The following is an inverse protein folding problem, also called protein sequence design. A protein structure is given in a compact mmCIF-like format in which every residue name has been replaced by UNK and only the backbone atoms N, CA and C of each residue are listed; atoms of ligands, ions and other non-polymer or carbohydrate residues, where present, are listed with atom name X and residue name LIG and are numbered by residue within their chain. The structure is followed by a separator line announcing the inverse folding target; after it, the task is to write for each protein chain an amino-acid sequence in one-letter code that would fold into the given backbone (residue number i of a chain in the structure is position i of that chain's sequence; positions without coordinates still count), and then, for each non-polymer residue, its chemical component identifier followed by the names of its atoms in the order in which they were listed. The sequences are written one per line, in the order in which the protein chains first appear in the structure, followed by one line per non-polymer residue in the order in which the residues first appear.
data_IF_419586891080
#
_entry.id   IF_419586891080
#
_cell.length_a   1.000
_cell.length_b   1.000
_cell.length_c   1.000
_cell.angle_alpha   90.00
_cell.angle_beta   90.00
_cell.angle_gamma   90.00
#
_symmetry.space_group_name_H-M   'P 1'
#
loop_
_entity.id
_entity.type
_entity.pdbx_description
1 polymer ?
#
# COMPACT_ATOMS: atom_id res chain seq x y z
N UNK A 1 32.38 24.20 13.69
CA UNK A 1 32.47 22.69 13.13
C UNK A 1 30.95 22.49 12.86
N UNK A 2 30.74 22.41 11.64
CA UNK A 2 29.62 22.02 11.18
C UNK A 2 29.50 20.47 10.77
N UNK A 3 28.76 19.74 11.48
CA UNK A 3 28.56 18.01 11.48
C UNK A 3 28.21 18.05 10.10
N UNK A 4 28.84 18.14 8.83
CA UNK A 4 27.82 17.35 7.56
C UNK A 4 27.11 15.86 7.78
N UNK A 5 26.01 16.37 8.10
CA UNK A 5 25.01 15.03 7.80
C UNK A 5 25.20 14.36 6.51
N UNK A 6 25.96 13.54 6.47
CA UNK A 6 25.75 12.44 5.40
C UNK A 6 24.74 12.51 5.17
N UNK A 7 24.11 11.79 3.83
CA UNK A 7 22.75 11.37 3.54
C UNK A 7 22.93 10.30 3.75
N UNK A 8 21.34 9.83 3.99
CA UNK A 8 21.37 8.35 4.52
C UNK A 8 22.18 6.95 4.13
N UNK A 9 23.39 6.76 4.83
CA UNK A 9 24.39 6.03 4.03
C UNK A 9 23.61 5.03 3.38
N UNK A 10 24.50 4.05 2.13
CA UNK A 10 23.58 3.17 1.55
C UNK A 10 23.79 1.82 2.28
N UNK A 11 22.24 1.62 2.54
CA UNK A 11 21.83 0.33 3.39
C UNK A 11 20.53 0.69 4.46
N UNK A 12 20.36 2.20 4.17
CA UNK A 12 18.83 2.12 4.36
C UNK A 12 17.68 1.82 3.98
N UNK A 13 17.39 0.43 4.02
CA UNK A 13 15.95 -0.05 4.17
C UNK A 13 14.82 0.73 3.98
N UNK A 14 14.87 1.00 2.31
CA UNK A 14 13.60 2.20 2.32
C UNK A 14 11.93 1.23 1.95
N UNK A 15 10.82 1.68 2.50
CA UNK A 15 9.72 1.19 2.28
C UNK A 15 9.55 1.03 0.44
N UNK A 16 8.75 -0.24 0.95
CA UNK A 16 8.04 -0.37 -0.93
C UNK A 16 6.66 -0.12 -0.45
N UNK A 17 5.73 0.93 -1.10
CA UNK A 17 4.48 0.90 -0.69
C UNK A 17 3.67 0.45 -1.76
N UNK A 18 2.22 -0.45 -1.50
CA UNK A 18 1.54 -0.76 -2.16
C UNK A 18 -0.05 -0.60 -1.80
N UNK A 19 -1.11 -0.34 -2.44
CA UNK A 19 -2.09 -0.35 -2.30
C UNK A 19 -3.35 -0.88 -2.82
N UNK A 20 -4.22 -1.44 -2.36
CA UNK A 20 -5.30 -2.05 -2.64
C UNK A 20 -6.72 -1.31 -2.60
N UNK A 21 -7.51 -1.27 -3.67
CA UNK A 21 -8.94 -0.17 -3.55
C UNK A 21 -9.29 -1.43 -4.15
N UNK A 22 -11.12 -1.55 -3.53
CA UNK A 22 -12.48 -1.98 -4.19
C UNK A 22 -12.92 -0.99 -5.36
N UNK A 23 -12.83 -0.79 -6.53
CA UNK A 23 -13.72 -0.39 -7.45
C UNK A 23 -15.34 -0.58 -7.07
N UNK A 24 -15.62 -1.17 -6.24
CA UNK A 24 -16.99 -1.06 -5.83
C UNK A 24 -17.71 -0.42 -5.09
N UNK A 25 -17.12 1.33 -5.16
CA UNK A 25 -17.82 2.51 -4.76
C UNK A 25 -18.58 2.44 -5.43
N UNK A 26 -20.38 2.43 -5.56
CA UNK A 26 -20.72 2.77 -6.44
C UNK A 26 -20.61 4.05 -7.12
N UNK A 27 -20.44 3.57 -8.45
CA UNK A 27 -19.68 4.20 -9.17
C UNK A 27 -19.69 6.01 -8.51
N UNK A 28 -19.03 6.53 -8.12
CA UNK A 28 -18.73 8.00 -7.90
C UNK A 28 -17.87 7.79 -9.27
N UNK A 29 -18.52 8.50 -9.79
CA UNK A 29 -18.93 8.75 -11.92
C UNK A 29 -17.30 9.05 -12.16
N UNK A 30 -16.17 9.13 -11.51
CA UNK A 30 -15.02 8.95 -12.21
C UNK A 30 -14.36 7.42 -11.35
N UNK A 31 -13.88 6.97 -12.48
CA UNK A 31 -13.08 5.49 -12.07
C UNK A 31 -11.15 5.75 -11.84
N UNK A 32 -11.04 7.44 -12.29
CA UNK A 32 -9.47 8.00 -11.58
C UNK A 32 -9.67 8.12 -10.63
N UNK A 33 -10.64 8.05 -9.19
CA UNK A 33 -10.59 8.14 -8.20
C UNK A 33 -9.93 6.58 -7.45
N UNK A 34 -9.65 5.85 -8.10
CA UNK A 34 -8.79 4.29 -7.50
C UNK A 34 -7.37 4.64 -7.91
N UNK A 35 -7.15 5.53 -8.93
CA UNK A 35 -5.92 5.90 -9.80
C UNK A 35 -5.47 6.91 -8.96
N UNK A 36 -5.95 7.61 -8.29
CA UNK A 36 -5.66 9.05 -7.77
C UNK A 36 -5.22 8.98 -6.41
N UNK A 37 -5.80 7.63 -5.94
CA UNK A 37 -4.96 6.86 -4.37
C UNK A 37 -3.54 6.72 -4.59
N UNK A 38 -3.18 6.03 -5.48
CA UNK A 38 -1.72 5.34 -5.92
C UNK A 38 -1.15 6.98 -6.09
N UNK A 39 -1.73 8.00 -6.86
CA UNK A 39 -0.69 9.54 -7.11
C UNK A 39 -0.82 10.39 -6.02
N UNK A 40 -1.34 9.90 -4.73
CA UNK A 40 -0.93 10.68 -3.26
C UNK A 40 0.20 10.68 -2.94
N UNK A 41 1.06 9.49 -3.51
CA UNK A 41 2.13 8.88 -2.89
C UNK A 41 3.14 9.38 -4.35
N UNK A 42 3.06 9.94 -5.43
CA UNK A 42 4.11 10.20 -6.78
C UNK A 42 4.44 11.71 -6.04
N UNK A 43 4.71 12.00 -4.78
CA UNK A 43 5.76 12.90 -4.37
C UNK A 43 6.48 11.82 -3.41
N UNK A 44 8.01 12.14 -3.95
CA UNK A 44 8.97 11.65 -3.42
C UNK A 44 9.54 12.43 -2.14
N UNK A 45 8.62 13.41 -1.85
CA UNK A 45 8.70 13.79 -0.22
C UNK A 45 7.79 13.72 0.61
N UNK A 46 6.48 13.19 0.49
CA UNK A 46 6.10 11.78 0.97
C UNK A 46 6.23 10.93 1.42
N UNK A 47 7.24 9.88 0.82
CA UNK A 47 7.53 9.04 0.29
C UNK A 47 8.83 8.87 1.53
N UNK A 48 9.74 10.10 1.30
CA UNK A 48 10.50 10.20 2.72
C UNK A 48 10.14 10.41 3.56
N UNK A 49 9.37 11.08 3.73
CA UNK A 49 8.40 11.72 5.31
C UNK A 49 8.27 10.13 5.80
N UNK A 50 7.68 9.15 4.94
CA UNK A 50 6.88 8.11 5.83
C UNK A 50 8.22 7.11 5.87
N UNK A 51 9.39 7.23 5.29
CA UNK A 51 10.53 6.62 5.81
C UNK A 51 10.97 6.88 6.74
N UNK A 52 10.73 8.41 6.92
CA UNK A 52 11.45 8.96 8.52
C UNK A 52 10.60 8.83 9.58
N UNK A 53 8.97 8.16 9.19
CA UNK A 53 8.17 7.77 10.42
C UNK A 53 8.40 6.50 10.52
N UNK A 54 8.14 5.78 9.58
CA UNK A 54 8.92 4.15 9.97
C UNK A 54 10.02 4.31 11.21
N UNK A 55 11.12 4.46 11.17
CA UNK A 55 12.10 4.54 11.91
C UNK A 55 11.77 5.27 13.68
N UNK A 56 10.66 5.64 13.77
CA UNK A 56 9.65 6.35 15.28
C UNK A 56 9.00 7.62 14.53
N UNK A 57 7.78 8.05 16.01
CA UNK A 57 7.46 8.77 15.85
C UNK A 57 8.26 9.79 15.63
N UNK A 58 7.55 11.42 14.80
CA UNK A 58 8.53 12.50 14.67
C UNK A 58 7.52 13.41 14.24
N UNK A 59 8.12 15.10 15.31
CA UNK A 59 7.67 15.99 14.75
C UNK A 59 7.88 16.88 13.58
N UNK A 60 6.96 17.82 13.41
CA UNK A 60 7.21 18.64 11.25
C UNK A 60 8.70 18.25 11.93
N UNK A 61 9.11 19.71 12.83
CA UNK A 61 10.61 20.18 12.80
C UNK A 61 11.27 19.15 13.01
N UNK A 62 11.37 17.68 13.62
CA UNK A 62 12.24 16.91 13.24
C UNK A 62 12.34 16.34 11.91
N UNK A 63 11.11 16.13 11.22
CA UNK A 63 11.44 15.46 9.78
C UNK A 63 11.82 16.80 8.45
N UNK A 64 11.62 18.23 9.29
CA UNK A 64 12.27 19.24 8.48
C UNK A 64 13.72 19.00 8.65
N UNK A 65 14.14 19.07 9.75
CA UNK A 65 15.90 18.68 9.87
C UNK A 65 16.70 17.49 9.40
N UNK A 66 15.46 16.23 9.19
CA UNK A 66 15.93 14.76 8.42
C UNK A 66 16.11 15.34 7.38
N UNK A 67 14.89 15.41 6.65
CA UNK A 67 14.80 15.80 5.28
C UNK A 67 15.52 16.72 4.88
N UNK A 68 16.40 18.22 5.47
CA UNK A 68 17.02 19.25 5.09
C UNK A 68 15.89 20.25 4.53
N UNK A 69 14.44 20.03 5.06
CA UNK A 69 13.43 20.90 4.33
C UNK A 69 13.01 21.92 4.93
N UNK A 70 11.98 23.08 4.44
CA UNK A 70 11.88 23.75 4.91
C UNK A 70 10.60 23.41 5.93
N UNK A 71 10.38 23.95 7.48
CA UNK A 71 9.39 23.82 8.46
C UNK A 71 7.44 23.39 7.41
N UNK A 72 7.43 24.91 6.70
CA UNK A 72 6.29 25.17 6.50
C UNK A 72 6.00 24.03 5.17
N UNK A 73 7.07 23.53 4.55
CA UNK A 73 6.93 22.89 2.98
C UNK A 73 6.34 21.36 3.80
N UNK A 74 7.09 20.80 4.91
CA UNK A 74 6.76 19.67 5.47
C UNK A 74 5.59 19.90 5.99
N UNK A 75 5.17 20.75 6.96
CA UNK A 75 3.77 20.92 7.58
C UNK A 75 2.70 20.72 6.28
N UNK A 76 3.11 21.18 5.35
CA UNK A 76 1.94 21.07 4.04
C UNK A 76 1.67 19.29 3.65
N UNK A 77 2.85 18.90 3.27
CA UNK A 77 3.26 17.61 3.25
C UNK A 77 2.21 16.71 4.48
N UNK A 78 2.55 17.26 5.82
CA UNK A 78 2.09 16.38 6.41
C UNK A 78 0.35 16.50 6.89
N UNK A 79 -0.18 17.71 6.46
CA UNK A 79 -1.41 17.87 6.61
C UNK A 79 -1.87 16.76 5.23
N UNK A 80 -1.26 16.84 4.05
CA UNK A 80 -1.82 16.31 2.76
C UNK A 80 -1.51 14.53 3.79
N UNK A 81 -0.72 14.10 4.27
CA UNK A 81 -0.68 12.79 4.47
C UNK A 81 -1.88 12.06 5.63
N UNK A 82 -1.60 13.67 6.57
CA UNK A 82 -3.33 13.29 7.47
C UNK A 82 -4.23 13.05 7.00
N UNK A 83 -4.84 14.14 5.81
CA UNK A 83 -6.14 14.19 5.14
C UNK A 83 -6.80 13.21 4.13
N UNK A 84 -5.31 12.38 4.16
CA UNK A 84 -5.50 10.91 3.42
C UNK A 84 -5.31 9.81 4.19
N UNK A 85 -5.80 9.96 5.75
CA UNK A 85 -5.24 9.29 6.38
C UNK A 85 -3.98 7.76 6.63
N UNK A 86 -3.26 8.44 5.98
CA UNK A 86 -1.79 7.33 5.56
C UNK A 86 -0.78 7.89 7.03
N UNK A 87 -0.83 8.51 7.64
CA UNK A 87 -0.88 9.23 9.00
C UNK A 87 -1.41 9.52 10.00
N UNK A 88 -1.05 9.01 10.87
CA UNK A 88 -1.88 9.93 12.55
C UNK A 88 -1.15 10.75 14.06
N UNK A 89 -2.05 10.88 14.36
CA UNK A 89 -1.20 11.59 15.62
C UNK A 89 -1.29 10.90 16.45
N UNK A 90 0.30 10.24 16.98
CA UNK A 90 0.16 9.49 18.25
C UNK A 90 0.92 10.27 19.49
N UNK A 91 1.38 9.55 20.63
CA UNK A 91 1.43 10.41 21.84
C UNK A 91 2.87 10.08 21.57
N UNK A 92 3.84 11.49 22.26
CA UNK A 92 5.04 12.05 22.16
C UNK A 92 5.83 10.18 22.77
N UNK A 93 6.93 9.96 22.31
CA UNK A 93 8.06 8.88 23.32
C UNK A 93 8.04 9.27 24.48
N UNK A 94 8.00 8.38 25.79
CA UNK A 94 8.32 8.60 27.24
C UNK A 94 9.51 9.26 27.35
N UNK A 95 10.74 9.46 26.75
CA UNK A 95 11.95 9.45 26.85
C UNK A 95 11.86 11.20 26.19
N UNK A 96 11.34 11.66 26.17
CA UNK A 96 11.36 13.13 25.80
C UNK A 96 10.07 14.29 26.55
N UNK A 97 10.89 15.16 26.76
CA UNK A 97 10.09 16.69 27.39
C UNK A 97 9.80 17.24 26.79
N UNK A 98 8.20 16.91 26.85
CA UNK A 98 6.39 16.95 26.32
C UNK A 98 7.03 18.92 26.10
N UNK A 99 6.99 19.53 25.11
CA UNK A 99 6.19 20.41 24.93
C UNK A 99 4.41 20.00 24.53
N UNK A 100 3.47 21.20 24.87
CA UNK A 100 2.33 20.92 24.77
C UNK A 100 1.90 21.00 23.52
N UNK A 101 2.47 21.38 22.70
CA UNK A 101 2.06 21.93 21.24
C UNK A 101 2.67 21.35 20.64
N UNK A 102 3.63 20.36 20.88
CA UNK A 102 4.20 19.19 19.67
C UNK A 102 3.70 18.10 19.38
N UNK A 103 2.88 17.70 18.26
CA UNK A 103 2.16 16.81 17.35
C UNK A 103 3.23 16.06 16.61
N UNK A 104 3.83 14.52 17.70
CA UNK A 104 4.01 13.41 16.97
C UNK A 104 3.24 12.62 15.82
N UNK A 105 3.69 12.22 14.83
CA UNK A 105 3.17 11.49 13.71
C UNK A 105 4.12 10.26 13.39
N UNK A 106 3.08 9.01 13.40
CA UNK A 106 3.54 7.66 12.57
C UNK A 106 2.64 7.45 11.82
N UNK A 107 3.13 6.26 11.04
CA UNK A 107 2.06 5.58 9.56
C UNK A 107 1.18 5.12 10.48
N UNK A 108 -0.28 5.37 9.71
CA UNK A 108 -1.41 4.82 9.85
C UNK A 108 -1.91 3.44 9.15
N UNK A 109 -0.87 2.63 8.67
CA UNK A 109 -0.87 1.47 7.69
C UNK A 109 0.03 0.56 8.78
N UNK A 110 -0.39 -1.26 8.49
CA UNK A 110 0.68 -2.12 8.21
C UNK A 110 1.81 -2.06 8.14
N UNK A 111 3.60 -2.12 8.38
CA UNK A 111 4.41 -2.35 7.95
C UNK A 111 4.67 -4.01 7.79
N UNK A 112 5.49 -4.19 7.12
CA UNK A 112 5.50 -5.70 7.28
C UNK A 112 7.39 -5.72 7.02
N UNK A 113 8.24 -6.17 8.06
CA UNK A 113 9.47 -6.31 8.62
C UNK A 113 9.95 -7.24 7.41
N UNK A 114 11.28 -7.51 6.71
CA UNK A 114 12.08 -8.06 6.32
C UNK A 114 11.57 -9.46 7.20
N UNK A 115 11.83 -9.06 8.59
CA UNK A 115 11.38 -10.68 9.48
C UNK A 115 9.92 -11.27 9.55
N UNK A 116 9.30 -10.29 9.71
CA UNK A 116 8.13 -10.90 9.40
C UNK A 116 7.44 -11.43 7.63
N UNK A 117 8.01 -10.77 6.77
CA UNK A 117 8.02 -11.12 5.37
C UNK A 117 8.65 -12.92 5.42
N UNK A 118 9.62 -13.08 5.96
CA UNK A 118 10.44 -14.72 6.34
C UNK A 118 9.11 -15.40 6.70
N UNK A 119 8.61 -15.05 7.99
CA UNK A 119 8.00 -15.79 8.70
C UNK A 119 6.64 -16.30 7.87
N UNK A 120 5.96 -15.10 7.32
CA UNK A 120 5.19 -15.34 6.60
C UNK A 120 5.27 -16.17 5.23
N UNK A 121 6.24 -15.97 4.40
CA UNK A 121 6.24 -16.68 3.32
C UNK A 121 5.90 -18.13 2.68
N UNK A 122 6.23 -18.82 3.70
CA UNK A 122 5.53 -20.65 3.58
C UNK A 122 4.61 -20.69 3.53
N UNK A 123 3.57 -19.60 4.29
CA UNK A 123 2.45 -19.41 4.47
C UNK A 123 1.25 -18.85 2.87
N UNK A 124 2.10 -18.05 2.59
CA UNK A 124 2.03 -17.53 0.96
C UNK A 124 2.27 -17.92 0.19
N UNK A 125 3.61 -19.08 -0.07
CA UNK A 125 3.62 -20.00 -0.59
C UNK A 125 2.83 -20.80 -1.31
N UNK A 126 1.96 -21.60 0.03
CA UNK A 126 1.07 -22.46 -0.02
C UNK A 126 -0.51 -22.29 -0.69
N UNK A 127 -0.43 -21.08 -0.59
CA UNK A 127 -1.23 -20.11 -0.77
C UNK A 127 -1.50 -19.70 -1.87
N UNK A 128 -0.29 -19.43 -2.38
CA UNK A 128 -0.22 -19.08 -4.28
C UNK A 128 -0.11 -20.49 -5.11
N UNK A 129 0.39 -21.40 -4.52
CA UNK A 129 0.56 -22.69 -5.01
C UNK A 129 -0.99 -23.64 -4.96
N UNK A 130 -1.59 -23.39 -3.51
CA UNK A 130 -3.31 -24.00 -4.37
C UNK A 130 -3.85 -22.77 -5.75
N UNK A 131 -3.58 -21.57 -5.02
CA UNK A 131 -4.66 -20.12 -6.34
C UNK A 131 -3.88 -21.30 -7.38
N UNK A 132 -2.72 -21.03 -8.04
CA UNK A 132 -2.19 -21.73 -9.39
C UNK A 132 -3.05 -22.77 -9.72
N UNK A 133 -2.92 -24.14 -8.72
CA UNK A 133 -2.95 -25.10 -9.44
C UNK A 133 -4.73 -25.47 -9.46
N UNK A 134 -5.68 -24.28 -8.77
CA UNK A 134 -6.71 -24.26 -9.11
C UNK A 134 -6.84 -23.63 -9.92
N UNK A 135 -6.69 -22.84 -10.63
CA UNK A 135 -6.73 -21.53 -11.86
C UNK A 135 -6.29 -22.48 -13.21
N UNK A 136 -5.29 -23.41 -13.01
CA UNK A 136 -4.39 -24.10 -14.23
C UNK A 136 -5.78 -25.03 -14.49
N UNK A 137 -6.01 -25.63 -13.69
CA UNK A 137 -7.15 -27.08 -13.59
C UNK A 137 -8.47 -26.51 -13.89
N UNK A 138 -8.80 -24.56 -14.14
CA UNK A 138 -10.32 -24.51 -15.16
C UNK A 138 -9.73 -23.59 -16.21
N UNK A 139 -8.35 -24.02 -16.83
CA UNK A 139 -8.23 -23.48 -18.28
C UNK A 139 -8.94 -24.08 -19.10
N UNK A 140 -9.11 -25.33 -19.42
CA UNK A 140 -9.65 -25.76 -20.52
C UNK A 140 -11.02 -25.28 -20.51
N UNK A 141 -11.82 -25.59 -19.53
CA UNK A 141 -13.54 -24.88 -18.84
C UNK A 141 -13.35 -23.76 -19.65
N UNK A 142 -12.48 -23.02 -19.39
CA UNK A 142 -11.94 -21.81 -19.74
C UNK A 142 -12.55 -21.34 -21.51
N UNK A 143 -11.36 -21.96 -21.63
CA UNK A 143 -11.39 -22.16 -23.16
C UNK A 143 -12.62 -22.22 -23.86
N UNK A 144 -13.58 -23.25 -23.42
CA UNK A 144 -14.32 -24.08 -23.85
C UNK A 144 -15.97 -22.87 -23.88
N UNK A 145 -15.65 -22.23 -22.54
CA UNK A 145 -16.86 -20.83 -22.09
C UNK A 145 -16.42 -19.63 -23.14
N UNK A 146 -15.04 -19.42 -23.33
CA UNK A 146 -14.78 -18.75 -24.14
C UNK A 146 -15.43 -18.90 -25.80
N UNK A 147 -15.23 -19.86 -26.02
CA UNK A 147 -15.75 -20.44 -27.33
C UNK A 147 -17.31 -19.84 -27.64
N UNK A 148 -18.25 -19.59 -26.44
CA UNK A 148 -19.50 -19.63 -26.47
C UNK A 148 -19.95 -18.18 -26.39
N UNK A 149 -19.11 -17.47 -26.20
CA UNK A 149 -19.20 -15.96 -25.91
C UNK A 149 -19.34 -15.45 -27.25
N UNK A 150 -19.41 -13.57 -27.09
CA UNK A 150 -19.17 -12.98 -28.21
C UNK A 150 -17.94 -12.63 -28.52
N UNK A 151 -17.04 -12.78 -27.79
CA UNK A 151 -15.60 -12.45 -27.67
C UNK A 151 -15.23 -12.42 -28.81
N UNK A 152 -14.80 -13.79 -29.60
CA UNK A 152 -14.11 -14.39 -30.72
C UNK A 152 -14.51 -13.64 -31.92
N UNK A 153 -16.03 -13.60 -31.94
CA UNK A 153 -16.77 -12.84 -33.05
C UNK A 153 -16.40 -11.41 -33.15
N UNK A 154 -15.93 -10.35 -32.05
CA UNK A 154 -15.42 -9.08 -32.00
C UNK A 154 -13.63 -9.20 -32.10
N UNK A 155 -13.06 -10.22 -32.28
CA UNK A 155 -11.56 -10.32 -32.20
C UNK A 155 -11.08 -10.25 -31.33
N UNK A 156 -11.45 -10.32 -30.41
CA UNK A 156 -10.77 -10.41 -29.02
C UNK A 156 -10.33 -11.71 -28.35
N UNK A 157 -8.77 -11.83 -27.72
CA UNK A 157 -7.97 -12.88 -27.99
C UNK A 157 -8.44 -13.55 -26.41
N UNK A 158 -8.07 -14.73 -26.17
CA UNK A 158 -8.46 -15.55 -25.04
C UNK A 158 -7.43 -15.13 -23.82
N UNK A 159 -6.20 -14.72 -24.72
CA UNK A 159 -5.19 -14.45 -23.37
C UNK A 159 -5.79 -12.90 -22.50
N UNK A 160 -6.10 -12.02 -23.75
CA UNK A 160 -6.76 -10.65 -22.68
C UNK A 160 -7.72 -11.29 -21.94
N UNK A 161 -8.97 -12.02 -22.57
CA UNK A 161 -9.87 -12.67 -20.95
C UNK A 161 -9.08 -13.60 -19.83
N UNK A 162 -8.21 -13.66 -20.09
CA UNK A 162 -7.08 -14.34 -18.79
C UNK A 162 -6.94 -13.76 -17.59
N UNK A 163 -6.66 -12.15 -17.73
CA UNK A 163 -6.48 -11.07 -17.40
C UNK A 163 -7.83 -10.89 -15.81
N UNK A 164 -8.69 -10.47 -17.07
CA UNK A 164 -10.41 -10.07 -16.58
C UNK A 164 -10.50 -11.63 -15.39
N UNK A 165 -10.61 -12.81 -15.88
CA UNK A 165 -10.85 -13.99 -15.31
C UNK A 165 -10.04 -14.38 -14.03
N UNK A 166 -8.68 -13.97 -13.97
CA UNK A 166 -7.89 -13.47 -12.73
C UNK A 166 -8.44 -12.45 -11.90
N UNK A 167 -8.67 -11.24 -12.50
CA UNK A 167 -8.83 -10.31 -11.41
C UNK A 167 -10.39 -10.92 -10.66
N UNK A 168 -11.72 -11.57 -11.88
CA UNK A 168 -13.17 -11.19 -11.38
C UNK A 168 -12.39 -12.42 -10.38
N UNK A 169 -11.75 -13.04 -9.89
CA UNK A 169 -11.73 -14.58 -9.45
C UNK A 169 -11.58 -14.37 -8.27
N UNK A 170 -10.14 -13.56 -8.23
CA UNK A 170 -9.63 -12.99 -6.75
C UNK A 170 -10.47 -12.51 -5.79
N UNK A 171 -11.42 -11.26 -6.99
CA UNK A 171 -12.61 -10.78 -6.31
C UNK A 171 -13.63 -10.91 -5.80
N UNK A 172 -14.25 -12.18 -6.53
CA UNK A 172 -14.69 -13.12 -5.69
C UNK A 172 -14.78 -13.93 -4.89
N UNK A 173 -13.15 -14.37 -4.70
CA UNK A 173 -13.18 -15.18 -4.04
C UNK A 173 -12.86 -13.98 -2.53
N UNK A 174 -12.27 -12.92 -2.57
CA UNK A 174 -12.14 -11.91 -1.70
C UNK A 174 -13.55 -11.46 -0.92
N UNK A 175 -14.98 -11.53 -1.68
CA UNK A 175 -16.03 -11.42 -1.58
C UNK A 175 -16.59 -12.40 -0.23
N UNK A 176 -16.24 -13.71 -1.05
CA UNK A 176 -16.63 -14.61 0.12
C UNK A 176 -16.45 -14.52 1.45
N UNK A 177 -14.59 -14.70 1.48
CA UNK A 177 -13.85 -14.72 2.48
C UNK A 177 -14.62 -13.32 3.58
N UNK A 178 -15.06 -12.57 2.79
CA UNK A 178 -15.59 -11.54 3.96
C UNK A 178 -16.83 -11.86 4.27
N UNK A 179 -17.83 -11.90 3.46
CA UNK A 179 -19.24 -12.58 3.58
C UNK A 179 -18.83 -13.56 5.10
N UNK A 180 -18.16 -14.58 4.98
CA UNK A 180 -17.83 -15.67 5.69
C UNK A 180 -17.20 -15.09 7.23
N UNK A 181 -16.56 -13.96 7.35
CA UNK A 181 -15.73 -13.24 8.17
C UNK A 181 -14.51 -13.54 9.09
N UNK A 182 -13.95 -14.54 7.83
CA UNK A 182 -12.44 -15.02 7.27
C UNK A 182 -11.79 -13.65 7.10
N UNK A 183 -12.14 -12.81 6.27
CA UNK A 183 -11.36 -11.37 6.06
C UNK A 183 -11.97 -10.45 6.45
N UNK A 184 -11.45 -9.53 7.36
CA UNK A 184 -12.46 -8.07 7.55
C UNK A 184 -12.65 -7.41 6.24
N UNK A 185 -13.58 -6.79 5.82
CA UNK A 185 -13.84 -5.43 4.99
C UNK A 185 -13.11 -4.40 4.95
N UNK A 186 -12.62 -4.17 4.30
CA UNK A 186 -11.60 -2.79 3.76
C UNK A 186 -12.27 -2.24 4.26
N UNK A 187 -11.71 -0.99 5.09
CA UNK A 187 -11.87 -0.07 5.62
C UNK A 187 -12.39 1.07 5.06
N UNK A 188 -13.59 1.83 5.96
CA UNK A 188 -14.43 3.02 4.65
C UNK A 188 -13.46 4.24 5.37
N UNK A 189 -12.85 5.21 4.23
CA UNK A 189 -12.33 6.13 4.73
C UNK A 189 -13.56 7.38 4.76
N UNK A 190 -13.29 8.79 5.27
CA UNK A 190 -14.04 10.04 5.67
C UNK A 190 -14.39 10.58 4.19
N UNK A 191 -14.47 10.22 2.84
CA UNK A 191 -14.54 10.49 1.84
C UNK A 191 -15.59 9.38 0.82
N UNK A 192 -15.47 8.11 1.98
CA UNK A 192 -16.36 6.83 1.65
C UNK A 192 -16.06 6.37 0.94
N UNK A 193 -14.38 6.58 0.19
CA UNK A 193 -13.72 5.44 -0.44
C UNK A 193 -13.55 3.99 0.40
N UNK A 194 -12.81 3.31 0.53
CA UNK A 194 -12.57 2.31 0.45
C UNK A 194 -10.99 1.61 -0.07
N UNK A 195 -10.30 1.14 1.02
CA UNK A 195 -8.66 1.32 0.20
C UNK A 195 -7.91 0.36 1.74
N UNK A 196 -7.28 -0.28 1.43
CA UNK A 196 -6.39 -0.49 2.73
C UNK A 196 -4.62 -0.02 2.01
N UNK A 197 -4.18 0.21 2.68
CA UNK A 197 -2.30 0.19 2.75
C UNK A 197 -1.40 -0.18 3.47
N UNK A 198 -0.17 -0.68 2.89
CA UNK A 198 0.85 -1.62 3.60
C UNK A 198 1.32 -0.83 2.97
N UNK A 199 2.86 -1.34 3.49
CA UNK A 199 4.34 -1.17 3.55
C UNK A 199 5.11 -2.15 3.27
N UNK A 200 6.18 -2.64 2.83
CA UNK A 200 7.17 -3.62 2.86
C UNK A 200 8.79 -3.01 3.13
N UNK A 201 9.44 -3.44 4.01
CA UNK A 201 10.87 -3.25 3.95
C UNK A 201 11.56 -3.43 2.37
N UNK A 202 12.10 -2.58 1.84
CA UNK A 202 12.43 -2.82 0.51
C UNK A 202 13.58 -3.95 1.07
N UNK A 203 14.28 -5.10 0.51
CA UNK A 203 15.56 -5.88 0.40
C UNK A 203 16.38 -5.07 0.36
N UNK A 204 17.27 -5.08 0.78
CA UNK A 204 18.69 -4.30 0.33
C UNK A 204 19.38 -5.18 -1.33
N UNK A 205 19.35 -4.50 -1.77
CA UNK A 205 19.44 -4.84 -3.31
C UNK A 205 21.48 -5.41 -3.10
N UNK A 206 21.73 -6.70 -2.68
CA UNK A 206 22.96 -7.80 -2.87
C UNK A 206 23.19 -6.89 -4.31
N UNK A 207 23.90 -5.98 -4.25
CA UNK A 207 24.92 -5.27 -5.39
C UNK A 207 26.04 -6.17 -5.50
N UNK A 208 25.52 -7.54 -6.81
CA UNK A 208 26.27 -8.70 -7.39
C UNK A 208 27.40 -7.52 -8.23
#
# INVERSE_FOLDING_TARGET
MTDQLSPPGDGAQALRFACACTSAAPVAEDPWVAISQQHKLNDGTKELILNALYRGPRTVAQLAQILDLSPPAVHRHVGELLASELIRVVEAPQDRRRSALERYYAPNFPIVSAADRAALQPVLDEIADDFDSAFRAKLPALAQAFARTSLPARGESREALLHYVYATATRLARERLEAAGDLPPWPEHADGSRWVWWAEEAQAMEVT
#
